data_IF_833213042196
#
_entry.id   IF_833213042196
#
_cell.length_a   1.000
_cell.length_b   1.000
_cell.length_c   1.000
_cell.angle_alpha   90.00
_cell.angle_beta   90.00
_cell.angle_gamma   90.00
#
_symmetry.space_group_name_H-M   'P 1'
#
loop_
_entity.id
_entity.type
_entity.pdbx_description
1 polymer ?
#
# COMPACT_ATOMS: atom_id res chain seq x y z
N UNK A 1 1.67 9.89 -27.26
CA UNK A 1 2.05 11.00 -26.53
C UNK A 1 2.29 11.86 -27.71
N UNK A 2 0.58 12.31 -28.15
CA UNK A 2 0.46 13.59 -29.21
C UNK A 2 0.87 14.87 -28.98
N UNK A 3 1.56 15.18 -27.51
CA UNK A 3 0.99 16.69 -26.95
C UNK A 3 1.84 16.77 -25.59
N UNK A 4 2.26 17.94 -25.59
CA UNK A 4 2.67 18.21 -23.92
C UNK A 4 1.52 17.97 -23.01
N UNK A 5 0.18 18.26 -23.14
CA UNK A 5 -0.75 18.10 -22.18
C UNK A 5 -0.98 16.80 -21.69
N UNK A 6 -0.50 15.42 -22.61
CA UNK A 6 -0.21 14.10 -22.06
C UNK A 6 1.08 13.75 -21.68
N UNK A 7 1.59 14.97 -21.76
CA UNK A 7 3.15 13.93 -21.55
C UNK A 7 3.68 15.31 -19.95
N UNK A 8 4.83 16.04 -20.28
CA UNK A 8 5.04 16.92 -19.06
C UNK A 8 4.18 17.48 -18.43
N UNK A 9 3.11 18.31 -19.17
CA UNK A 9 1.96 18.67 -18.47
C UNK A 9 0.71 18.02 -18.11
N UNK A 10 0.51 16.83 -18.03
CA UNK A 10 -0.33 16.04 -17.97
C UNK A 10 -0.77 16.14 -16.15
N UNK A 11 0.39 16.54 -15.58
CA UNK A 11 0.24 16.67 -14.17
C UNK A 11 0.79 18.27 -13.38
N UNK A 12 -0.54 18.79 -12.25
CA UNK A 12 -0.39 19.68 -11.63
C UNK A 12 0.29 19.96 -10.92
N UNK A 13 1.39 18.82 -10.25
CA UNK A 13 2.24 19.25 -9.41
C UNK A 13 3.38 19.90 -8.77
N UNK A 14 3.82 19.87 -9.81
CA UNK A 14 5.06 21.06 -10.27
C UNK A 14 4.79 22.43 -10.65
N UNK A 15 3.73 22.58 -11.02
CA UNK A 15 2.95 23.89 -11.11
C UNK A 15 2.18 24.64 -9.43
N UNK A 16 2.53 23.45 -8.99
CA UNK A 16 1.47 23.75 -7.42
C UNK A 16 2.86 23.83 -6.99
N UNK A 17 4.28 23.80 -7.32
CA UNK A 17 5.40 23.58 -6.04
C UNK A 17 5.71 21.73 -4.94
N UNK A 18 4.70 21.18 -5.21
CA UNK A 18 5.09 20.13 -4.78
C UNK A 18 6.01 19.02 -5.44
N UNK A 19 7.19 19.19 -5.17
CA UNK A 19 8.57 18.59 -5.25
C UNK A 19 8.74 17.48 -3.97
N UNK A 20 9.06 16.32 -5.03
CA UNK A 20 9.34 15.32 -4.05
C UNK A 20 8.25 14.56 -3.62
N UNK A 21 6.81 15.15 -4.44
CA UNK A 21 5.27 14.29 -3.73
C UNK A 21 5.49 12.57 -4.36
N UNK A 22 5.92 12.99 -5.72
CA UNK A 22 5.41 11.95 -6.61
C UNK A 22 6.04 10.08 -5.83
N UNK A 23 7.12 10.60 -5.27
CA UNK A 23 7.54 9.24 -4.52
C UNK A 23 6.43 8.56 -3.60
N UNK A 24 5.90 9.29 -3.08
CA UNK A 24 4.78 9.01 -1.83
C UNK A 24 3.89 8.20 -2.41
N UNK A 25 3.48 8.23 -3.46
CA UNK A 25 2.56 7.06 -4.29
C UNK A 25 3.03 5.83 -4.53
N UNK A 26 4.17 6.06 -5.18
CA UNK A 26 5.05 4.63 -4.73
C UNK A 26 5.34 4.07 -3.42
N UNK A 27 5.51 4.76 -2.66
CA UNK A 27 5.78 4.25 -1.16
C UNK A 27 4.43 3.64 -0.49
N UNK A 28 3.08 4.50 -0.66
CA UNK A 28 1.85 4.14 -0.49
C UNK A 28 1.91 2.37 -1.12
N UNK A 29 2.29 2.42 -2.32
CA UNK A 29 1.80 0.78 -2.87
C UNK A 29 2.83 0.05 -1.92
N UNK A 30 4.14 0.12 -1.71
CA UNK A 30 4.86 -0.33 -1.22
C UNK A 30 4.16 -0.82 0.30
N UNK A 31 4.02 0.30 1.26
CA UNK A 31 3.50 -0.07 2.48
C UNK A 31 2.42 -0.66 2.22
N UNK A 32 1.45 -0.47 1.83
CA UNK A 32 -0.36 -1.31 1.23
C UNK A 32 0.34 -3.09 1.08
N UNK A 33 1.11 -3.54 0.04
CA UNK A 33 2.01 -4.68 -0.07
C UNK A 33 2.36 -5.22 1.72
N UNK A 34 3.24 -4.46 1.86
CA UNK A 34 3.95 -4.88 3.30
C UNK A 34 2.93 -5.14 4.43
N UNK A 35 2.21 -4.23 4.54
CA UNK A 35 1.00 -4.32 5.54
C UNK A 35 0.14 -5.63 5.36
N UNK A 36 -0.71 -5.59 3.99
CA UNK A 36 -1.10 -6.85 3.65
C UNK A 36 -0.60 -8.18 4.11
N UNK A 37 0.82 -8.64 3.48
CA UNK A 37 1.30 -9.37 3.73
C UNK A 37 1.29 -9.85 5.61
N UNK A 38 1.40 -8.45 6.37
CA UNK A 38 1.00 -9.19 7.82
C UNK A 38 -0.42 -9.17 8.34
N UNK A 39 -1.28 -8.62 7.54
CA UNK A 39 -2.56 -8.62 7.73
C UNK A 39 -2.80 -9.84 7.58
N UNK A 40 -2.78 -10.44 6.43
CA UNK A 40 -2.79 -12.00 5.84
C UNK A 40 -2.29 -12.83 7.18
N UNK A 41 -1.37 -12.79 7.66
CA UNK A 41 -0.86 -13.58 8.90
C UNK A 41 -1.66 -13.54 10.11
N UNK A 42 -1.85 -12.48 10.15
CA UNK A 42 -2.68 -12.28 11.75
C UNK A 42 -4.16 -12.25 11.22
N UNK A 43 -4.81 -12.53 10.38
CA UNK A 43 -6.10 -12.73 10.14
C UNK A 43 -5.81 -13.91 8.76
N UNK A 44 -6.22 -15.15 8.70
CA UNK A 44 -6.43 -16.02 7.67
C UNK A 44 -6.88 -16.05 6.90
N UNK A 45 -8.06 -15.60 7.47
CA UNK A 45 -8.97 -15.58 6.60
C UNK A 45 -10.09 -14.62 5.60
N UNK A 46 -8.84 -13.22 5.95
CA UNK A 46 -9.33 -12.14 5.48
C UNK A 46 -9.89 -12.10 4.08
N UNK A 47 -9.58 -12.90 2.97
CA UNK A 47 -10.26 -12.81 1.69
C UNK A 47 -11.35 -13.74 1.83
N UNK A 48 -11.72 -14.85 2.71
CA UNK A 48 -13.15 -15.45 2.87
C UNK A 48 -14.34 -13.93 3.91
N UNK A 49 -12.89 -13.35 4.53
CA UNK A 49 -13.88 -12.05 5.33
C UNK A 49 -14.59 -11.16 4.51
N UNK A 50 -13.66 -11.06 3.54
CA UNK A 50 -13.75 -9.42 2.13
C UNK A 50 -14.82 -10.51 1.19
N UNK A 51 -14.79 -11.37 0.89
CA UNK A 51 -15.74 -11.96 0.07
C UNK A 51 -17.29 -11.64 0.37
N UNK A 52 -17.49 -12.06 1.69
CA UNK A 52 -18.34 -11.70 2.37
C UNK A 52 -19.02 -10.56 2.79
N UNK A 53 -18.49 -9.22 2.34
CA UNK A 53 -18.24 -8.56 2.37
C UNK A 53 -18.14 -7.79 3.83
N UNK A 54 -17.65 -8.60 4.92
CA UNK A 54 -17.62 -8.39 6.40
C UNK A 54 -16.12 -8.15 6.44
N UNK A 55 -16.09 -6.52 6.86
CA UNK A 55 -14.59 -5.50 7.23
C UNK A 55 -14.85 -5.58 8.75
N UNK A 56 -15.07 -6.68 9.24
CA UNK A 56 -15.12 -5.99 10.93
C UNK A 56 -13.89 -5.85 11.64
N UNK A 57 -12.99 -7.13 11.27
CA UNK A 57 -11.47 -7.83 11.65
C UNK A 57 -10.87 -6.75 11.50
N UNK A 58 -10.91 -6.81 9.99
CA UNK A 58 -9.71 -5.90 8.83
C UNK A 58 -9.99 -4.71 9.24
N UNK A 59 -11.07 -3.98 9.55
CA UNK A 59 -11.18 -2.37 9.76
C UNK A 59 -10.59 -2.43 11.45
N UNK A 60 -10.44 -3.30 12.27
CA UNK A 60 -10.30 -2.86 13.90
C UNK A 60 -8.88 -3.62 13.49
N UNK A 61 -8.11 -4.62 12.84
CA UNK A 61 -6.76 -4.68 12.53
C UNK A 61 -6.14 -3.02 12.40
N UNK A 62 -6.61 -2.49 11.17
CA UNK A 62 -6.56 -1.21 10.35
C UNK A 62 -6.32 0.09 11.76
N UNK A 63 -7.12 0.16 12.97
CA UNK A 63 -7.14 1.00 13.61
C UNK A 63 -5.82 0.54 14.44
N UNK A 64 -6.07 -0.37 14.83
CA UNK A 64 -5.01 -0.86 16.14
C UNK A 64 -3.70 -0.61 15.74
N UNK A 65 -3.35 -1.13 14.39
CA UNK A 65 -2.06 -0.84 14.21
C UNK A 65 -2.01 0.39 13.16
N UNK A 66 -2.70 1.08 12.67
CA UNK A 66 -2.23 2.20 11.51
C UNK A 66 -2.96 3.34 12.05
N UNK A 67 -3.87 3.60 12.18
CA UNK A 67 -4.90 4.45 12.77
C UNK A 67 -5.03 4.86 13.58
N UNK A 68 -4.81 4.23 14.93
CA UNK A 68 -4.75 4.67 16.61
C UNK A 68 -3.36 5.12 16.70
N UNK A 69 -2.46 4.88 15.61
CA UNK A 69 -1.03 5.49 16.60
C UNK A 69 -0.29 6.68 15.82
N UNK A 70 -1.72 7.93 14.81
CA UNK A 70 -1.88 8.84 14.14
C UNK A 70 -0.34 9.46 13.39
N UNK A 71 0.36 10.52 14.16
CA UNK A 71 1.64 10.52 14.03
C UNK A 71 2.80 10.29 14.94
N UNK A 72 2.37 9.26 15.84
CA UNK A 72 2.94 9.23 17.15
C UNK A 72 4.54 8.65 16.67
N UNK A 73 4.54 7.85 15.45
CA UNK A 73 5.50 7.41 14.90
C UNK A 73 5.97 7.67 13.37
N UNK A 74 7.25 7.82 12.95
CA UNK A 74 7.67 8.35 11.32
C UNK A 74 7.19 6.83 10.58
N UNK A 75 7.18 7.35 9.55
CA UNK A 75 6.64 5.99 8.99
C UNK A 75 7.52 4.88 8.24
N UNK A 76 8.51 5.16 8.53
CA UNK A 76 9.66 3.81 8.82
C UNK A 76 9.13 3.00 10.56
N UNK A 77 9.70 3.74 10.81
CA UNK A 77 9.41 3.32 12.50
C UNK A 77 7.54 2.83 12.61
N UNK A 78 6.50 3.18 11.69
CA UNK A 78 5.36 2.69 11.98
C UNK A 78 5.30 1.56 11.17
N UNK A 79 6.23 1.45 10.18
CA UNK A 79 6.07 0.18 9.44
C UNK A 79 6.62 -1.04 9.86
N UNK A 80 7.71 -0.79 10.24
CA UNK A 80 8.36 -1.52 11.39
C UNK A 80 7.95 -1.73 12.66
N UNK A 81 7.29 -1.06 13.27
CA UNK A 81 6.48 -2.14 14.30
C UNK A 81 5.00 -2.76 14.16
N UNK A 82 4.69 -2.05 12.94
CA UNK A 82 3.78 -3.13 11.93
C UNK A 82 3.88 -4.14 11.94
N UNK A 83 5.33 -4.55 11.10
CA UNK A 83 5.42 -5.48 9.81
C UNK A 83 6.71 -6.45 10.76
N UNK A 84 7.32 -5.94 11.84
CA UNK A 84 8.85 -6.43 12.06
C UNK A 84 9.68 -6.21 11.53
N UNK A 85 9.44 -5.67 10.36
CA UNK A 85 10.65 -5.73 9.61
C UNK A 85 10.83 -3.91 8.45
N UNK A 86 12.02 -3.70 8.45
CA UNK A 86 12.19 -2.10 7.40
C UNK A 86 11.72 -1.89 6.39
N UNK A 87 11.11 -1.24 6.19
CA UNK A 87 10.60 -0.64 4.46
C UNK A 87 11.05 -2.30 3.08
N UNK A 88 9.82 -2.59 2.29
CA UNK A 88 10.87 -3.73 1.70
C UNK A 88 9.60 -3.68 0.40
N UNK A 89 10.07 -3.86 -0.83
CA UNK A 89 9.15 -3.52 -1.61
C UNK A 89 8.71 -4.91 -2.41
N UNK A 90 9.22 -6.25 -2.16
CA UNK A 90 8.89 -7.51 -2.26
C UNK A 90 7.49 -7.90 -1.90
N UNK A 91 6.95 -7.76 -0.68
CA UNK A 91 6.04 -8.60 -0.48
C UNK A 91 4.60 -7.62 -1.21
N UNK A 92 5.15 -6.02 -2.10
CA UNK A 92 3.92 -5.86 -2.59
C UNK A 92 4.23 -6.01 -4.33
N UNK A 93 5.65 -6.29 -4.42
CA UNK A 93 6.11 -7.43 -5.77
C UNK A 93 5.35 -8.87 -6.12
N UNK A 94 5.18 -9.31 -4.80
CA UNK A 94 5.03 -10.78 -4.61
C UNK A 94 3.40 -10.79 -5.01
N UNK A 95 2.70 -10.04 -4.50
CA UNK A 95 1.30 -9.45 -4.52
C UNK A 95 0.68 -8.99 -5.75
N UNK A 96 1.65 -8.20 -6.75
CA UNK A 96 1.41 -8.64 -8.39
C UNK A 96 1.93 -9.78 -9.00
N UNK A 97 3.06 -10.17 -8.63
CA UNK A 97 3.18 -11.36 -9.57
C UNK A 97 2.13 -12.42 -9.29
N UNK A 98 1.54 -13.08 -7.94
CA UNK A 98 0.10 -13.72 -8.02
C UNK A 98 -0.93 -13.29 -8.59
N UNK A 99 -0.97 -12.38 -8.69
CA UNK A 99 -1.94 -11.70 -9.12
C UNK A 99 -2.37 -11.73 -10.75
N UNK A 100 -1.61 -11.01 -11.23
CA UNK A 100 -1.15 -11.10 -12.70
C UNK A 100 -0.90 -12.50 -13.12
N UNK A 101 0.20 -13.16 -12.87
CA UNK A 101 -0.15 -14.24 -13.37
C UNK A 101 -0.90 -14.82 -12.97
N UNK A 102 -2.05 -14.86 -12.41
CA UNK A 102 -3.47 -15.85 -12.61
C UNK A 102 -4.06 -15.44 -13.61
N UNK A 103 -4.10 -13.88 -13.65
CA UNK A 103 -5.02 -13.29 -14.77
C UNK A 103 -4.29 -13.15 -16.04
N UNK A 104 -3.09 -13.23 -16.32
CA UNK A 104 -2.92 -13.36 -18.15
C UNK A 104 -1.85 -14.61 -18.14
N UNK A 105 -1.86 -15.55 -17.18
CA UNK A 105 -0.94 -16.80 -17.13
C UNK A 105 0.51 -17.10 -17.63
N UNK A 106 1.17 -16.24 -16.87
CA UNK A 106 3.07 -15.89 -16.88
C UNK A 106 3.51 -16.66 -15.46
#
# INVERSE_FOLDING_TARGET
MENDSEGVMQDTHWASGFYGYFPSYALGNIYSGQMLATLAKDIPDWRSQLAQGNLTNIKAWLIKNVHRQGDLYDPTGLIRRITGKKLDAEPYLRYLQEKYSRLYGF
#
